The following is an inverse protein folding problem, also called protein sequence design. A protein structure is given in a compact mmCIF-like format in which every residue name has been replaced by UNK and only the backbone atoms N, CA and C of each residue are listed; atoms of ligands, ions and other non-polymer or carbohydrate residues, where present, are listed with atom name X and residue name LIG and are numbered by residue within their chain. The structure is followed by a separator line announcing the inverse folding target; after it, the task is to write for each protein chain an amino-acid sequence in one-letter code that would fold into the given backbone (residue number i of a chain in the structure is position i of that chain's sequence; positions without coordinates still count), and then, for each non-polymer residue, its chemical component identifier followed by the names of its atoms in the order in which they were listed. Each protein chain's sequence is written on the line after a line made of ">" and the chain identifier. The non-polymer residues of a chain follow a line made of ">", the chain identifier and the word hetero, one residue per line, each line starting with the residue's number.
data_IF_274655574910
#
_entry.id   IF_274655574910
#
_cell.length_a   1.000
_cell.length_b   1.000
_cell.length_c   1.000
_cell.angle_alpha   90.00
_cell.angle_beta   90.00
_cell.angle_gamma   90.00
#
_symmetry.space_group_name_H-M   'P 1'
#
loop_
_entity.id
_entity.type
_entity.pdbx_description
1 polymer ?
#
# COMPACT_ATOMS: atom_id res chain seq x y z
N UNK A 1 -67.98 20.41 -17.48
CA UNK A 1 -68.29 19.32 -16.30
C UNK A 1 -67.44 19.34 -15.44
N UNK A 2 -67.86 20.38 -14.20
CA UNK A 2 -67.04 20.22 -13.36
C UNK A 2 -66.42 19.15 -12.81
N UNK A 3 -65.01 19.21 -12.04
CA UNK A 3 -64.75 17.78 -11.71
C UNK A 3 -65.57 16.97 -10.41
N UNK A 4 -65.81 17.87 -9.86
CA UNK A 4 -66.74 17.62 -8.59
C UNK A 4 -68.22 17.12 -8.70
N UNK A 5 -68.75 17.27 -10.38
CA UNK A 5 -70.23 16.72 -10.80
C UNK A 5 -69.93 15.43 -11.56
N UNK A 6 -68.94 15.37 -11.45
CA UNK A 6 -67.75 13.01 -12.06
C UNK A 6 -68.18 13.21 -11.10
N UNK A 7 -67.46 13.61 -9.44
CA UNK A 7 -67.16 12.92 -8.24
C UNK A 7 -68.47 12.09 -7.74
N UNK A 8 -69.55 13.47 -7.81
CA UNK A 8 -71.24 13.06 -7.05
C UNK A 8 -71.66 12.22 -7.78
N UNK A 9 -71.59 11.58 -9.19
CA UNK A 9 -72.42 11.10 -9.83
C UNK A 9 -71.79 9.59 -9.94
N UNK A 10 -70.21 9.10 -9.41
CA UNK A 10 -69.68 7.97 -9.09
C UNK A 10 -70.23 7.55 -7.47
N UNK A 11 -70.36 8.48 -6.69
CA UNK A 11 -70.81 8.16 -5.53
C UNK A 11 -72.30 8.26 -5.59
N UNK A 12 -72.75 8.71 -6.32
CA UNK A 12 -74.06 8.50 -6.05
C UNK A 12 -74.48 6.96 -6.78
N UNK A 13 -74.06 6.49 -7.97
CA UNK A 13 -74.08 4.90 -8.83
C UNK A 13 -73.48 4.08 -7.56
N UNK A 14 -72.73 4.29 -6.80
CA UNK A 14 -72.12 3.43 -5.90
C UNK A 14 -73.37 3.13 -4.47
N UNK A 15 -73.27 4.60 -3.89
CA UNK A 15 -75.04 4.29 -3.41
C UNK A 15 -76.03 3.50 -3.19
N UNK A 16 -76.24 3.87 -4.46
CA UNK A 16 -77.76 3.09 -5.26
C UNK A 16 -77.11 1.53 -5.24
N UNK A 17 -75.62 1.03 -5.91
CA UNK A 17 -76.07 -0.26 -5.22
C UNK A 17 -75.66 -0.75 -4.06
N UNK A 18 -75.06 0.16 -2.88
CA UNK A 18 -75.21 -0.71 -1.72
C UNK A 18 -76.54 -0.51 -1.11
N UNK A 19 -77.39 0.71 -1.34
CA UNK A 19 -78.68 0.47 -1.10
C UNK A 19 -79.24 -0.76 -1.56
N UNK A 20 -78.95 -0.99 -2.88
CA UNK A 20 -79.79 -2.33 -3.25
C UNK A 20 -79.42 -3.93 -2.78
N UNK A 21 -78.18 -3.43 -2.11
CA UNK A 21 -77.48 -4.90 -1.22
C UNK A 21 -78.24 -4.62 0.05
N UNK A 22 -78.76 -3.76 0.57
CA UNK A 22 -79.65 -3.63 1.91
C UNK A 22 -78.69 -3.00 2.85
N UNK A 23 -77.77 -1.88 2.68
CA UNK A 23 -77.28 -1.03 3.88
C UNK A 23 -78.14 0.29 3.22
N UNK A 24 -78.68 0.26 5.01
CA UNK A 24 -80.00 1.67 4.85
C UNK A 24 -79.24 2.76 4.82
N UNK A 25 -79.85 3.66 3.76
CA UNK A 25 -79.68 5.12 3.25
C UNK A 25 -79.01 6.14 4.61
N UNK A 26 -79.09 6.34 5.93
CA UNK A 26 -78.57 6.99 6.67
C UNK A 26 -77.73 6.53 7.22
N UNK A 27 -76.98 5.01 7.27
CA UNK A 27 -76.21 4.83 7.10
C UNK A 27 -74.70 5.21 6.14
N UNK A 28 -75.03 4.83 5.08
CA UNK A 28 -74.41 5.50 3.86
C UNK A 28 -74.09 6.78 3.84
N UNK A 29 -74.99 7.45 4.39
CA UNK A 29 -74.56 9.47 4.59
C UNK A 29 -73.77 9.76 5.12
N UNK A 30 -73.80 9.03 6.63
CA UNK A 30 -72.47 9.09 7.12
C UNK A 30 -71.13 8.59 6.90
N UNK A 31 -71.20 7.69 6.08
CA UNK A 31 -70.09 6.97 5.33
C UNK A 31 -69.84 7.44 3.96
N UNK A 32 -70.20 8.22 3.52
CA UNK A 32 -69.35 9.13 2.44
C UNK A 32 -68.35 9.41 2.36
N UNK A 33 -67.64 9.74 3.05
CA UNK A 33 -66.24 10.25 2.88
C UNK A 33 -65.30 8.61 2.73
N UNK A 34 -65.83 7.92 3.84
CA UNK A 34 -65.33 6.44 3.81
C UNK A 34 -65.48 5.62 2.73
N UNK A 35 -66.61 5.70 1.88
CA UNK A 35 -66.95 4.57 0.73
C UNK A 35 -66.02 5.26 -0.29
N UNK A 36 -65.83 6.59 -0.52
CA UNK A 36 -65.28 7.55 -1.66
C UNK A 36 -63.97 7.08 -1.25
N UNK A 37 -63.02 7.21 -0.33
CA UNK A 37 -61.84 6.61 -0.01
C UNK A 37 -61.21 5.46 -0.32
N UNK A 38 -62.65 3.87 -0.13
CA UNK A 38 -62.37 2.37 -0.50
C UNK A 38 -62.83 2.63 -2.11
N UNK A 39 -63.19 3.19 -2.95
CA UNK A 39 -63.47 3.19 -4.23
C UNK A 39 -62.26 3.94 -4.88
N UNK A 40 -61.18 4.81 -4.19
CA UNK A 40 -60.10 5.55 -4.85
C UNK A 40 -59.21 4.87 -4.78
N UNK A 41 -59.31 4.06 -3.63
CA UNK A 41 -58.37 2.71 -3.72
C UNK A 41 -58.30 1.75 -4.66
N UNK A 42 -59.59 1.28 -4.81
CA UNK A 42 -59.90 0.22 -5.49
C UNK A 42 -59.69 0.33 -7.11
N UNK A 43 -59.68 1.93 -8.04
CA UNK A 43 -59.41 2.27 -9.03
C UNK A 43 -57.79 2.77 -8.58
N UNK A 44 -56.91 2.93 -8.06
CA UNK A 44 -55.84 3.19 -8.25
C UNK A 44 -55.18 1.36 -7.87
N UNK A 45 -55.69 0.96 -7.23
CA UNK A 45 -54.77 -0.98 -7.84
C UNK A 45 -55.33 -1.42 -8.74
N UNK A 46 -56.53 -1.14 -9.25
CA UNK A 46 -57.03 -1.46 -10.91
C UNK A 46 -56.04 -0.80 -12.08
N UNK A 47 -55.68 0.48 -11.67
CA UNK A 47 -54.86 1.75 -12.79
C UNK A 47 -53.36 1.07 -12.81
N UNK A 48 -53.15 0.37 -11.05
CA UNK A 48 -51.50 -0.36 -11.05
C UNK A 48 -51.68 -1.80 -11.78
N UNK A 49 -52.86 -2.26 -11.51
CA UNK A 49 -52.87 -3.81 -12.17
C UNK A 49 -52.68 -3.75 -14.01
N UNK A 50 -53.40 -2.89 -14.33
CA UNK A 50 -53.49 -2.44 -15.97
C UNK A 50 -52.03 -1.97 -16.33
N UNK A 51 -51.34 -1.03 -15.64
CA UNK A 51 -49.74 -0.65 -15.85
C UNK A 51 -48.70 -1.37 -15.38
N UNK A 52 -49.01 -2.52 -14.75
CA UNK A 52 -48.47 -3.56 -14.22
C UNK A 52 -48.07 -4.43 -15.84
N UNK A 53 -49.69 -5.29 -16.17
CA UNK A 53 -49.62 -5.94 -17.48
C UNK A 53 -49.21 -4.99 -19.18
N UNK A 54 -49.34 -3.97 -18.63
CA UNK A 54 -48.63 -3.29 -20.10
C UNK A 54 -47.04 -3.24 -19.78
N UNK A 55 -46.71 -2.95 -18.48
CA UNK A 55 -44.71 -3.02 -18.99
C UNK A 55 -44.56 -4.54 -18.80
N UNK A 56 -45.50 -5.52 -18.42
CA UNK A 56 -44.85 -6.86 -18.55
C UNK A 56 -45.17 -7.18 -19.65
N UNK A 57 -46.11 -6.73 -20.27
CA UNK A 57 -45.96 -7.15 -21.74
C UNK A 57 -44.70 -6.73 -22.76
N UNK A 58 -45.05 -5.30 -22.95
CA UNK A 58 -43.76 -4.54 -23.20
C UNK A 58 -42.32 -5.33 -23.31
N UNK A 59 -42.01 -5.59 -22.28
CA UNK A 59 -40.58 -6.49 -21.34
C UNK A 59 -40.90 -7.15 -22.15
N UNK A 60 -41.62 -8.21 -22.07
CA UNK A 60 -41.67 -9.56 -22.72
C UNK A 60 -41.46 -9.49 -24.19
N UNK A 61 -41.77 -8.47 -25.01
CA UNK A 61 -41.80 -8.49 -26.53
C UNK A 61 -40.02 -7.88 -26.39
N UNK A 62 -39.50 -7.34 -25.75
CA UNK A 62 -38.44 -6.42 -25.94
C UNK A 62 -37.24 -7.90 -25.88
N UNK A 63 -37.55 -8.51 -24.78
CA UNK A 63 -36.90 -9.85 -24.74
C UNK A 63 -36.76 -10.49 -25.39
N UNK A 64 -37.88 -10.94 -26.04
CA UNK A 64 -38.29 -11.61 -27.47
C UNK A 64 -37.25 -10.87 -28.56
N UNK A 65 -37.05 -9.89 -28.55
CA UNK A 65 -36.26 -9.33 -29.72
C UNK A 65 -35.04 -9.36 -29.51
N UNK A 66 -34.57 -9.31 -28.29
CA UNK A 66 -33.12 -9.09 -28.34
C UNK A 66 -32.81 -9.90 -26.46
N UNK A 67 -32.09 -11.20 -26.33
CA UNK A 67 -31.78 -11.71 -25.56
C UNK A 67 -30.86 -10.12 -24.44
N UNK A 68 -31.02 -9.30 -23.79
CA UNK A 68 -30.63 -9.17 -22.94
C UNK A 68 -30.54 -9.24 -21.50
N UNK A 69 -29.61 -9.70 -20.74
CA UNK A 69 -29.30 -10.64 -19.81
C UNK A 69 -30.76 -9.39 -18.48
N UNK A 70 -30.26 -8.09 -18.49
CA UNK A 70 -30.78 -7.67 -17.50
C UNK A 70 -32.01 -7.58 -17.38
N UNK A 71 -33.00 -7.74 -18.51
CA UNK A 71 -34.59 -8.29 -18.28
C UNK A 71 -34.90 -9.22 -17.41
N UNK A 72 -34.06 -10.63 -17.85
CA UNK A 72 -34.17 -11.94 -17.23
C UNK A 72 -34.16 -11.25 -15.66
N UNK A 73 -33.24 -11.02 -15.38
CA UNK A 73 -32.58 -10.44 -14.01
C UNK A 73 -33.91 -9.46 -13.19
N UNK A 74 -34.49 -8.62 -13.69
CA UNK A 74 -35.70 -7.95 -13.87
C UNK A 74 -37.10 -8.32 -13.58
N UNK A 75 -36.99 -9.43 -14.51
CA UNK A 75 -38.13 -10.89 -13.81
C UNK A 75 -38.27 -11.46 -12.88
N UNK A 76 -36.73 -12.20 -12.73
CA UNK A 76 -36.21 -12.93 -11.43
C UNK A 76 -36.86 -11.91 -10.10
N UNK A 77 -36.36 -11.21 -10.06
CA UNK A 77 -36.55 -9.80 -8.86
C UNK A 77 -38.00 -9.63 -9.00
N UNK A 78 -38.61 -9.76 -9.62
CA UNK A 78 -40.00 -8.87 -9.97
C UNK A 78 -40.22 -7.35 -9.59
N UNK A 79 -38.95 -7.03 -10.26
CA UNK A 79 -38.94 -5.52 -10.71
C UNK A 79 -40.40 -4.48 -11.02
N UNK A 80 -40.53 -4.87 -11.94
CA UNK A 80 -41.98 -4.62 -12.53
C UNK A 80 -43.05 -4.47 -11.67
N UNK A 81 -43.19 -5.50 -11.20
CA UNK A 81 -44.34 -5.61 -10.06
C UNK A 81 -44.02 -4.91 -9.02
N UNK A 82 -42.95 -4.48 -8.33
CA UNK A 82 -42.85 -3.77 -7.03
C UNK A 82 -42.63 -2.26 -7.02
N UNK A 83 -42.27 -2.08 -8.60
CA UNK A 83 -42.17 -0.55 -9.23
C UNK A 83 -43.97 -0.10 -9.38
N UNK A 84 -44.62 -0.91 -9.58
CA UNK A 84 -46.47 -0.92 -10.30
C UNK A 84 -46.54 -0.49 -8.60
N UNK A 85 -45.73 -0.95 -7.83
CA UNK A 85 -47.01 -0.98 -6.39
C UNK A 85 -46.64 0.54 -6.05
N UNK A 86 -45.47 1.38 -6.43
CA UNK A 86 -45.80 2.69 -6.27
C UNK A 86 -46.63 3.18 -6.66
N UNK A 87 -47.74 3.15 -7.76
CA UNK A 87 -48.82 3.38 -8.23
C UNK A 87 -50.22 3.97 -7.64
N UNK A 88 -50.34 2.70 -6.87
CA UNK A 88 -51.49 3.01 -5.69
C UNK A 88 -51.62 4.79 -4.60
N UNK A 89 -50.70 4.80 -4.26
CA UNK A 89 -50.17 5.71 -3.76
C UNK A 89 -50.19 7.49 -4.11
N UNK A 90 -49.62 7.10 -5.34
CA UNK A 90 -49.59 8.50 -6.15
C UNK A 90 -50.72 8.75 -6.64
N UNK A 91 -51.61 7.45 -6.99
CA UNK A 91 -52.88 8.07 -7.37
C UNK A 91 -53.82 8.20 -6.16
N UNK A 92 -54.06 7.47 -4.77
CA UNK A 92 -54.36 7.72 -3.72
C UNK A 92 -54.39 9.33 -3.32
N UNK A 93 -53.17 9.52 -3.40
CA UNK A 93 -52.64 11.10 -3.05
C UNK A 93 -53.08 12.39 -3.50
N UNK A 94 -53.17 11.70 -5.53
CA UNK A 94 -53.84 12.78 -6.34
C UNK A 94 -55.11 13.02 -6.23
N UNK A 95 -56.25 11.86 -5.54
CA UNK A 95 -57.62 11.58 -5.96
C UNK A 95 -58.05 12.28 -4.37
N UNK A 96 -57.27 12.18 -3.08
CA UNK A 96 -57.77 12.31 -1.74
C UNK A 96 -58.24 13.88 -1.64
N UNK A 97 -57.77 15.44 -2.15
CA UNK A 97 -58.44 16.19 -2.11
C UNK A 97 -60.03 16.51 -2.62
N UNK A 98 -60.18 15.37 -3.39
CA UNK A 98 -61.65 15.22 -4.05
C UNK A 98 -62.46 14.46 -3.17
N UNK A 99 -61.96 14.12 -2.11
CA UNK A 99 -62.54 13.00 -1.23
C UNK A 99 -63.12 13.38 -0.06
N UNK A 100 -62.05 14.07 0.29
CA UNK A 100 -62.46 14.97 2.10
C UNK A 100 -61.93 16.24 1.81
N UNK A 101 -62.06 17.29 2.85
CA UNK A 101 -61.83 18.44 2.78
C UNK A 101 -60.43 18.58 3.51
N UNK A 102 -59.58 19.33 2.89
CA UNK A 102 -58.08 19.39 3.99
C UNK A 102 -58.05 19.26 5.08
N UNK A 103 -58.71 19.86 5.95
CA UNK A 103 -58.63 20.32 7.24
C UNK A 103 -59.81 19.26 8.22
N UNK A 104 -59.75 18.28 7.03
CA UNK A 104 -60.65 16.76 7.90
C UNK A 104 -59.54 16.10 8.80
N UNK A 105 -59.55 15.67 9.53
CA UNK A 105 -58.30 14.53 10.47
C UNK A 105 -58.53 13.20 9.37
N UNK A 106 -59.76 12.58 9.10
CA UNK A 106 -59.37 11.83 8.10
C UNK A 106 -59.07 12.23 6.76
N UNK A 107 -58.96 13.28 6.23
CA UNK A 107 -57.66 13.58 5.20
C UNK A 107 -56.30 13.48 5.68
N UNK A 108 -56.08 14.21 6.60
CA UNK A 108 -54.20 14.12 7.52
C UNK A 108 -54.14 12.71 7.35
N UNK A 109 -55.03 11.44 8.21
CA UNK A 109 -54.68 10.09 8.34
C UNK A 109 -54.21 9.57 6.79
N UNK A 110 -55.47 10.10 6.42
CA UNK A 110 -55.41 8.94 4.94
C UNK A 110 -54.41 9.49 4.12
N UNK A 111 -53.86 11.08 3.97
CA UNK A 111 -52.40 11.31 3.26
C UNK A 111 -51.22 10.92 4.13
N UNK A 112 -50.93 10.86 4.96
CA UNK A 112 -49.73 10.26 6.02
C UNK A 112 -49.95 8.49 5.65
N UNK A 113 -50.95 7.65 5.76
CA UNK A 113 -51.06 6.14 5.54
C UNK A 113 -50.33 5.81 3.80
N UNK A 114 -51.04 7.06 3.13
CA UNK A 114 -50.56 7.26 1.90
C UNK A 114 -49.04 7.09 1.78
N UNK A 115 -48.73 8.57 2.31
CA UNK A 115 -47.41 8.55 1.96
C UNK A 115 -46.34 7.62 2.45
N UNK A 116 -46.74 6.96 3.76
CA UNK A 116 -45.72 6.14 4.31
C UNK A 116 -45.89 4.41 3.41
N UNK A 117 -47.39 4.36 2.89
CA UNK A 117 -47.01 3.33 2.01
C UNK A 117 -46.26 3.02 0.66
N UNK A 118 -46.56 5.01 0.01
CA UNK A 118 -45.16 5.25 -0.73
C UNK A 118 -43.88 4.90 -0.64
N UNK A 119 -43.65 5.02 0.83
CA UNK A 119 -42.43 5.12 0.93
C UNK A 119 -41.78 3.36 1.28
N UNK A 120 -42.25 2.43 2.09
CA UNK A 120 -42.21 1.34 2.01
C UNK A 120 -42.28 0.94 0.72
N UNK A 121 -43.24 0.81 -0.27
CA UNK A 121 -43.42 0.82 -1.47
C UNK A 121 -41.99 1.10 -2.39
N UNK A 122 -41.39 2.00 -2.39
CA UNK A 122 -40.17 3.23 -3.01
C UNK A 122 -38.69 1.92 -2.06
N UNK A 123 -38.77 1.27 -0.69
CA UNK A 123 -37.48 0.46 -0.37
C UNK A 123 -37.70 -0.93 -0.97
N UNK A 124 -38.51 -1.59 -1.06
CA UNK A 124 -39.02 -2.65 -1.68
C UNK A 124 -38.70 -2.50 -3.37
N UNK A 125 -38.96 -1.44 -4.24
CA UNK A 125 -38.91 -1.18 -5.54
C UNK A 125 -37.13 -0.97 -5.72
N UNK A 126 -36.73 0.01 -4.84
CA UNK A 126 -35.19 0.39 -4.84
C UNK A 126 -34.56 -1.01 -4.67
N UNK A 127 -34.46 -1.93 -3.50
CA UNK A 127 -34.17 -3.16 -3.33
C UNK A 127 -34.40 -4.71 -4.40
N UNK A 128 -35.32 -4.46 -5.34
CA UNK A 128 -35.35 -4.84 -6.55
C UNK A 128 -34.27 -4.70 -7.63
N UNK A 129 -34.27 -3.80 -7.87
CA UNK A 129 -33.65 -3.11 -9.34
C UNK A 129 -32.26 -3.45 -8.43
N UNK A 130 -31.54 -2.92 -7.34
CA UNK A 130 -30.72 -3.13 -6.51
C UNK A 130 -29.90 -4.60 -6.98
N UNK A 131 -30.41 -5.38 -6.36
CA UNK A 131 -30.15 -6.97 -6.64
C UNK A 131 -30.28 -7.33 -8.09
N UNK A 132 -31.27 -6.67 -9.25
CA UNK A 132 -31.15 -7.10 -10.45
C UNK A 132 -29.59 -6.59 -10.91
N UNK A 133 -29.31 -5.16 -10.36
CA UNK A 133 -28.00 -4.80 -11.16
C UNK A 133 -27.26 -5.41 -10.19
N UNK A 134 -26.87 -5.81 -8.74
CA UNK A 134 -26.03 -6.89 -8.31
C UNK A 134 -25.70 -8.32 -9.15
N UNK A 135 -26.80 -8.85 -9.46
CA UNK A 135 -26.71 -10.02 -10.17
C UNK A 135 -26.00 -9.56 -11.74
N UNK A 136 -26.07 -8.26 -12.43
CA UNK A 136 -25.69 -8.29 -13.80
C UNK A 136 -24.10 -8.16 -13.45
N UNK A 137 -23.83 -7.68 -12.49
CA UNK A 137 -21.97 -7.03 -11.97
C UNK A 137 -21.82 -8.18 -12.03
N UNK A 138 -21.92 -9.37 -11.13
CA UNK A 138 -21.57 -10.55 -11.18
C UNK A 138 -21.19 -11.31 -12.53
N UNK A 139 -22.04 -11.07 -13.52
CA UNK A 139 -22.00 -11.50 -14.54
C UNK A 139 -20.74 -11.39 -15.49
N UNK A 140 -20.66 -9.97 -15.17
CA UNK A 140 -19.41 -9.31 -15.76
C UNK A 140 -18.15 -9.98 -15.24
N UNK A 141 -17.31 -10.52 -15.86
CA UNK A 141 -15.98 -11.18 -15.94
C UNK A 141 -14.86 -10.61 -15.52
N UNK A 142 -15.04 -8.70 -15.85
CA UNK A 142 -13.83 -7.80 -15.63
C UNK A 142 -14.32 -6.90 -14.19
N UNK A 143 -15.75 -7.29 -13.53
CA UNK A 143 -15.93 -6.90 -12.59
C UNK A 143 -16.31 -7.81 -11.29
N UNK A 144 -15.63 -8.52 -11.33
CA UNK A 144 -16.25 -10.24 -11.08
C UNK A 144 -15.33 -9.91 -9.77
N UNK A 145 -14.09 -9.46 -9.81
CA UNK A 145 -13.28 -9.38 -8.75
C UNK A 145 -12.82 -8.18 -7.70
N UNK A 146 -13.93 -7.33 -8.16
CA UNK A 146 -13.63 -6.27 -7.38
C UNK A 146 -15.21 -5.80 -6.46
N UNK A 147 -14.97 -5.27 -5.27
CA UNK A 147 -15.86 -5.66 -3.74
C UNK A 147 -17.42 -4.79 -4.07
N UNK A 148 -17.91 -5.15 -4.98
CA UNK A 148 -19.25 -4.59 -5.49
C UNK A 148 -20.60 -4.68 -5.25
N UNK A 149 -20.73 -5.78 -4.18
CA UNK A 149 -21.80 -6.28 -2.91
C UNK A 149 -21.44 -4.88 -2.19
N UNK A 150 -20.29 -4.93 -1.56
CA UNK A 150 -19.98 -3.42 -0.33
C UNK A 150 -20.63 -2.45 -0.92
N UNK A 151 -20.62 -2.22 -1.85
CA UNK A 151 -20.80 -0.76 -2.28
C UNK A 151 -22.61 -0.35 -2.62
N UNK A 152 -23.09 -1.74 -3.26
CA UNK A 152 -24.68 -1.70 -2.89
C UNK A 152 -25.12 -1.99 -1.97
N UNK A 153 -24.51 -2.51 -1.05
CA UNK A 153 -24.94 -2.62 0.65
C UNK A 153 -24.81 -1.37 1.45
N UNK A 154 -23.98 -0.37 1.44
CA UNK A 154 -24.09 0.55 1.43
C UNK A 154 -24.94 1.98 1.14
N UNK A 155 -25.23 1.66 0.05
CA UNK A 155 -25.85 2.55 -0.76
C UNK A 155 -27.30 2.23 0.24
N UNK A 156 -27.53 0.66 -0.09
CA UNK A 156 -28.79 0.28 0.58
C UNK A 156 -29.12 0.60 2.07
N UNK A 157 -27.95 0.89 2.56
CA UNK A 157 -28.29 1.55 3.81
C UNK A 157 -28.63 2.49 4.15
N UNK A 158 -27.82 3.34 3.41
CA UNK A 158 -28.01 5.52 3.75
C UNK A 158 -29.48 5.33 2.96
N UNK A 159 -29.74 4.44 1.74
CA UNK A 159 -30.96 4.87 1.37
C UNK A 159 -32.18 4.73 2.48
N UNK A 160 -32.04 3.43 3.23
CA UNK A 160 -32.93 2.71 4.41
C UNK A 160 -32.75 4.12 5.00
N UNK A 161 -31.95 4.45 6.00
CA UNK A 161 -32.02 5.90 6.67
C UNK A 161 -32.48 7.03 6.05
N UNK A 162 -32.29 7.28 5.01
CA UNK A 162 -33.21 8.41 4.43
C UNK A 162 -34.68 8.55 4.78
N UNK A 163 -35.01 7.49 4.40
CA UNK A 163 -36.52 7.03 3.74
C UNK A 163 -36.91 6.76 5.91
N UNK A 164 -36.33 6.31 6.61
CA UNK A 164 -36.96 6.53 7.62
C UNK A 164 -36.96 7.24 8.38
N UNK A 165 -36.23 8.50 7.94
CA UNK A 165 -36.10 9.84 8.64
C UNK A 165 -37.32 10.55 7.52
N UNK A 166 -37.17 10.25 6.40
CA UNK A 166 -38.63 11.08 6.00
C UNK A 166 -40.13 10.42 6.82
N UNK A 167 -40.06 8.85 6.89
CA UNK A 167 -41.44 8.38 7.24
C UNK A 167 -41.64 8.74 8.81
N UNK A 168 -40.13 8.93 9.48
CA UNK A 168 -40.50 9.70 11.03
C UNK A 168 -41.01 11.08 10.86
N UNK A 169 -40.47 12.18 10.05
CA UNK A 169 -40.52 13.10 9.82
C UNK A 169 -42.38 13.37 9.27
N UNK A 170 -43.05 12.50 8.26
CA UNK A 170 -44.31 12.25 7.99
C UNK A 170 -45.06 12.05 9.56
N UNK A 171 -44.68 11.18 10.63
CA UNK A 171 -45.48 11.04 11.81
C UNK A 171 -45.38 12.26 12.92
N UNK A 172 -44.80 13.07 13.09
CA UNK A 172 -44.33 14.09 14.02
C UNK A 172 -44.85 15.43 12.93
N UNK A 173 -44.92 15.89 12.01
CA UNK A 173 -45.19 16.46 10.76
C UNK A 173 -44.31 17.66 11.31
N UNK A 174 -43.23 17.35 11.06
CA UNK A 174 -42.08 18.28 11.23
C UNK A 174 -41.27 18.15 9.68
N UNK A 175 -40.97 19.03 9.29
CA UNK A 175 -39.70 19.35 7.80
C UNK A 175 -38.44 18.17 8.06
N UNK A 176 -38.74 16.89 6.92
CA UNK A 176 -36.94 15.94 7.05
C UNK A 176 -35.74 17.02 6.75
N UNK A 177 -35.86 17.98 6.43
CA UNK A 177 -35.03 18.87 6.44
C UNK A 177 -34.18 19.21 7.91
N UNK A 178 -35.27 19.80 8.98
CA UNK A 178 -35.23 19.88 10.51
C UNK A 178 -34.41 19.05 11.21
N UNK A 179 -35.09 17.36 10.87
CA UNK A 179 -34.84 16.46 11.68
C UNK A 179 -33.19 16.18 11.03
N UNK A 180 -32.77 16.54 10.19
CA UNK A 180 -31.36 15.96 9.24
C UNK A 180 -30.94 16.80 9.60
N UNK A 181 -30.58 18.62 10.18
CA UNK A 181 -30.31 19.21 10.49
C UNK A 181 -29.53 19.12 12.07
N UNK A 182 -30.77 18.70 12.83
CA UNK A 182 -30.48 18.59 13.88
C UNK A 182 -29.75 17.23 14.41
N UNK A 183 -30.08 15.99 13.74
CA UNK A 183 -28.80 14.86 13.50
C UNK A 183 -27.65 15.02 12.76
N UNK A 184 -27.57 16.02 12.08
CA UNK A 184 -26.14 16.35 11.65
C UNK A 184 -25.28 16.83 12.50
N UNK A 185 -26.09 17.70 13.51
CA UNK A 185 -25.18 18.65 14.48
C UNK A 185 -24.88 17.08 15.45
N UNK A 186 -25.52 16.89 15.65
CA UNK A 186 -25.29 15.97 17.01
C UNK A 186 -24.29 14.62 16.15
N UNK A 187 -24.12 14.10 14.87
CA UNK A 187 -23.65 13.25 14.13
C UNK A 187 -22.08 13.60 14.02
N UNK A 188 -22.10 14.67 13.97
CA UNK A 188 -20.62 15.54 13.94
C UNK A 188 -20.14 15.62 15.42
N UNK A 189 -20.64 15.62 16.52
CA UNK A 189 -19.63 15.78 17.57
C UNK A 189 -19.36 14.15 17.86
N UNK A 190 -20.19 13.50 17.58
CA UNK A 190 -20.15 11.95 17.81
C UNK A 190 -19.07 11.30 16.82
N UNK A 191 -19.10 11.87 15.49
CA UNK A 191 -17.92 11.16 14.76
C UNK A 191 -16.36 12.04 15.23
N UNK A 192 -16.47 12.90 15.53
CA UNK A 192 -15.07 13.86 16.48
C UNK A 192 -14.35 12.81 17.59
N UNK A 193 -15.76 12.47 18.80
CA UNK A 193 -15.92 11.66 19.75
C UNK A 193 -14.55 10.29 18.85
N UNK A 194 -15.76 9.52 18.35
CA UNK A 194 -15.31 8.09 17.70
C UNK A 194 -14.34 8.63 16.31
N UNK A 195 -13.37 9.67 15.82
CA UNK A 195 -13.04 9.60 14.93
C UNK A 195 -11.61 8.76 14.95
N UNK A 196 -10.80 8.43 15.82
CA UNK A 196 -9.72 7.61 16.01
C UNK A 196 -9.95 6.28 16.24
N UNK A 197 -11.07 5.98 16.79
CA UNK A 197 -11.51 4.13 16.84
C UNK A 197 -12.33 4.21 15.12
N UNK A 198 -12.70 4.97 14.41
CA UNK A 198 -12.98 4.82 13.18
C UNK A 198 -12.06 4.07 12.43
N UNK A 199 -10.77 5.62 12.56
CA UNK A 199 -9.63 4.91 11.89
C UNK A 199 -9.08 3.90 12.13
N UNK A 200 -9.03 3.77 13.18
CA UNK A 200 -8.26 2.35 14.05
C UNK A 200 -8.92 1.02 12.96
N UNK A 201 -10.38 0.95 13.40
CA UNK A 201 -11.16 -0.22 12.57
C UNK A 201 -10.70 -0.05 10.71
N UNK A 202 -11.03 1.08 10.47
CA UNK A 202 -10.73 1.09 8.81
C UNK A 202 -9.51 0.66 8.84
N UNK A 203 -8.10 1.42 9.21
CA UNK A 203 -6.71 0.93 9.33
C UNK A 203 -6.63 -0.72 9.04
N UNK A 204 -7.54 -0.89 10.34
CA UNK A 204 -7.28 -2.86 10.90
C UNK A 204 -7.88 -3.36 9.00
N UNK A 205 -8.97 -2.97 8.97
CA UNK A 205 -9.71 -4.08 8.07
C UNK A 205 -8.35 -3.51 6.20
N UNK A 206 -7.98 -2.62 6.09
CA UNK A 206 -7.46 -2.32 4.87
C UNK A 206 -6.07 -3.15 5.63
N UNK A 207 -5.31 -3.29 6.35
CA UNK A 207 -4.25 -3.82 6.75
C UNK A 207 -4.51 -5.57 6.46
N UNK A 208 -5.78 -6.36 6.65
CA UNK A 208 -5.98 -7.37 6.60
C UNK A 208 -6.45 -7.68 4.86
N UNK A 209 -6.99 -6.72 4.44
CA UNK A 209 -7.53 -7.14 3.11
C UNK A 209 -6.50 -6.77 1.70
N UNK A 210 -5.83 -6.05 2.30
CA UNK A 210 -4.25 -5.80 1.07
C UNK A 210 -2.90 -6.30 1.77
N UNK A 211 -3.46 -7.55 2.65
CA UNK A 211 -2.30 -8.45 3.08
C UNK A 211 -0.73 -7.52 3.25
N UNK A 212 -1.08 -6.34 4.07
CA UNK A 212 -0.04 -5.64 4.53
C UNK A 212 0.69 -6.44 4.87
N UNK A 213 0.31 -6.92 6.05
CA UNK A 213 0.60 -7.64 7.30
C UNK A 213 0.40 -8.84 8.16
N UNK A 214 1.26 -9.72 8.58
CA UNK A 214 1.00 -10.83 8.93
C UNK A 214 1.74 -11.61 10.25
N UNK A 215 0.68 -12.05 11.25
CA UNK A 215 0.96 -12.80 12.12
C UNK A 215 2.16 -13.65 12.23
N UNK A 216 3.56 -13.25 12.31
CA UNK A 216 4.89 -13.50 12.18
C UNK A 216 6.14 -13.00 11.59
N UNK A 217 5.14 -11.81 10.93
CA UNK A 217 6.26 -11.05 9.98
C UNK A 217 7.16 -9.73 11.03
N UNK A 218 8.81 -9.95 10.39
CA UNK A 218 9.43 -9.13 11.03
C UNK A 218 9.23 -7.99 10.19
N UNK A 219 8.96 -6.63 11.24
CA UNK A 219 8.63 -5.15 10.75
C UNK A 219 9.77 -4.31 11.74
N UNK A 220 9.77 -3.31 10.76
CA UNK A 220 10.79 -2.19 11.29
C UNK A 220 9.95 -0.95 11.43
N UNK A 221 9.72 -0.34 12.23
CA UNK A 221 9.27 1.58 12.34
C UNK A 221 10.16 2.38 13.25
N UNK A 222 11.52 2.76 12.72
CA UNK A 222 12.12 3.66 13.79
C UNK A 222 11.43 4.51 14.55
N UNK A 223 10.98 5.40 13.98
CA UNK A 223 9.64 6.37 14.52
C UNK A 223 8.87 5.62 15.76
N UNK A 224 8.73 4.66 15.87
CA UNK A 224 7.61 4.40 16.91
C UNK A 224 8.74 3.08 18.00
N UNK A 225 9.94 3.32 17.49
CA UNK A 225 10.94 2.13 18.73
C UNK A 225 10.44 0.68 18.32
N UNK A 226 9.70 -0.01 17.01
CA UNK A 226 9.66 -1.05 16.57
C UNK A 226 10.50 -1.20 15.79
N UNK A 227 10.96 -2.57 15.97
CA UNK A 227 12.12 -3.59 15.52
C UNK A 227 12.23 -5.19 16.10
N UNK A 228 11.01 -6.16 15.32
CA UNK A 228 10.74 -7.19 15.73
C UNK A 228 9.78 -7.26 14.88
N UNK A 229 9.21 -8.82 16.05
CA UNK A 229 8.31 -10.32 15.09
C UNK A 229 6.71 -9.71 15.34
N UNK A 230 5.94 -9.72 14.35
CA UNK A 230 4.11 -9.24 14.97
C UNK A 230 3.84 -10.61 15.62
N UNK A 231 3.17 -10.59 16.96
CA UNK A 231 3.10 -11.54 17.70
C UNK A 231 1.05 -11.91 17.66
N UNK A 232 0.65 -10.46 17.45
CA UNK A 232 -0.76 -10.36 17.41
C UNK A 232 -1.42 -9.03 16.28
N UNK A 233 -2.74 -9.12 15.55
CA UNK A 233 -3.64 -8.32 14.78
C UNK A 233 -4.57 -8.51 15.21
N UNK A 234 -5.41 -7.25 16.05
CA UNK A 234 -6.56 -7.03 16.59
C UNK A 234 -7.19 -5.95 15.51
N UNK A 235 -8.10 -5.70 15.25
CA UNK A 235 -8.98 -4.39 14.56
C UNK A 235 -8.29 -3.14 15.32
N UNK A 236 -7.77 -2.99 16.30
CA UNK A 236 -7.64 -1.53 17.32
C UNK A 236 -6.10 -1.86 17.63
N UNK A 237 -5.22 -3.09 17.15
CA UNK A 237 -4.28 -2.74 18.26
C UNK A 237 -3.76 -4.05 17.05
N UNK A 238 -2.23 -3.65 16.83
CA UNK A 238 -1.26 -4.82 16.53
C UNK A 238 -0.04 -4.70 17.69
N UNK A 239 0.30 -5.85 18.05
CA UNK A 239 1.16 -6.25 19.04
C UNK A 239 2.43 -6.30 18.30
N UNK A 240 3.83 -5.71 18.97
CA UNK A 240 5.07 -6.58 18.05
C UNK A 240 6.20 -7.18 19.30
N UNK A 241 6.45 -8.30 18.75
CA UNK A 241 7.62 -8.45 19.97
C UNK A 241 9.07 -8.04 19.45
N UNK A 242 10.15 -6.90 20.15
CA UNK A 242 10.97 -6.58 19.62
C UNK A 242 12.06 -7.09 19.75
N UNK A 243 13.31 -7.25 19.78
CA UNK A 243 14.34 -8.54 19.37
C UNK A 243 15.09 -8.38 20.86
N UNK A 244 14.69 -7.09 21.92
CA UNK A 244 15.07 -6.90 22.97
C UNK A 244 13.86 -7.59 24.47
N UNK A 245 12.63 -8.41 23.47
CA UNK A 245 11.46 -9.26 24.23
C UNK A 245 10.77 -8.36 24.84
N UNK A 246 10.81 -6.52 24.40
CA UNK A 246 9.71 -5.53 24.68
C UNK A 246 8.41 -6.05 23.85
N UNK A 247 7.44 -5.78 24.21
CA UNK A 247 6.41 -5.40 23.31
C UNK A 247 5.58 -4.42 23.17
N UNK A 248 5.78 -4.10 22.12
CA UNK A 248 5.15 -2.77 21.73
C UNK A 248 3.86 -2.89 20.62
N UNK A 249 2.81 -1.99 21.57
CA UNK A 249 1.41 -1.87 21.07
C UNK A 249 1.04 -0.90 20.20
N UNK A 250 0.71 -0.69 18.69
CA UNK A 250 0.17 0.26 17.80
C UNK A 250 -1.22 -0.14 17.32
N UNK A 251 -1.51 0.99 16.91
CA UNK A 251 -3.15 1.51 16.69
C UNK A 251 -2.92 0.88 15.07
N UNK A 252 -3.54 0.42 14.12
CA UNK A 252 -3.62 0.05 12.89
C UNK A 252 -3.36 1.23 11.84
N UNK A 253 -4.05 2.23 12.60
CA UNK A 253 -3.64 3.28 12.05
C UNK A 253 -2.44 4.03 11.55
N UNK A 254 -1.38 4.12 12.66
CA UNK A 254 -0.08 4.23 12.62
C UNK A 254 0.77 3.33 11.40
N UNK A 255 0.30 2.31 10.69
CA UNK A 255 0.95 1.47 10.08
C UNK A 255 0.39 1.89 8.39
N UNK A 256 -1.00 2.11 8.42
CA UNK A 256 -1.38 2.69 7.56
C UNK A 256 -1.03 4.11 6.93
N UNK A 257 -0.52 4.83 8.09
CA UNK A 257 -0.90 6.44 7.89
C UNK A 257 0.36 6.39 7.68
N UNK A 258 1.32 5.81 8.22
CA UNK A 258 2.82 6.14 8.21
C UNK A 258 3.47 4.84 7.36
N UNK A 259 5.19 4.79 6.70
CA UNK A 259 6.02 3.97 6.48
C UNK A 259 6.06 2.84 7.33
N UNK A 260 6.40 1.62 7.06
CA UNK A 260 7.28 0.83 7.88
C UNK A 260 7.73 -0.47 6.56
N UNK A 261 8.90 -0.89 7.64
CA UNK A 261 9.50 -1.63 6.46
C UNK A 261 9.35 -3.09 6.75
N UNK A 262 8.78 -4.07 5.97
CA UNK A 262 8.39 -5.33 6.27
C UNK A 262 9.35 -6.11 5.66
N UNK A 263 10.18 -7.15 6.29
CA UNK A 263 10.98 -7.91 5.98
C UNK A 263 10.61 -9.44 5.73
N UNK A 264 9.00 -9.55 5.07
CA UNK A 264 8.55 -10.97 4.67
C UNK A 264 9.17 -11.03 3.49
N UNK A 265 9.46 -9.97 2.34
CA UNK A 265 9.94 -10.38 1.43
C UNK A 265 11.60 -10.60 1.13
N UNK A 266 12.51 -10.61 2.08
CA UNK A 266 13.26 -11.00 2.54
C UNK A 266 13.37 -12.12 2.98
N UNK A 267 12.65 -12.56 3.83
CA UNK A 267 12.35 -13.74 4.33
C UNK A 267 12.02 -14.55 3.21
N UNK A 268 11.09 -14.06 2.36
CA UNK A 268 10.73 -15.14 1.22
C UNK A 268 11.72 -14.87 0.23
N UNK A 269 12.82 -14.22 -0.03
CA UNK A 269 13.67 -14.34 -1.38
C UNK A 269 14.49 -15.44 -1.08
N UNK A 270 16.04 -15.11 -2.04
CA UNK A 270 17.07 -16.47 -2.44
C UNK A 270 17.63 -15.65 -0.98
N UNK A 271 17.65 -14.71 -0.23
CA UNK A 271 18.93 -14.38 0.57
C UNK A 271 18.67 -12.66 1.21
N UNK A 272 19.64 -12.80 2.00
CA UNK A 272 19.67 -11.72 2.78
C UNK A 272 20.84 -10.55 2.30
N UNK A 273 20.59 -9.17 2.30
CA UNK A 273 21.52 -8.50 1.94
C UNK A 273 22.90 -8.35 2.82
N UNK A 274 24.03 -8.46 2.21
CA UNK A 274 25.25 -8.04 2.71
C UNK A 274 25.92 -6.53 2.05
N UNK A 275 25.92 -5.85 2.48
CA UNK A 275 26.10 -4.46 2.04
C UNK A 275 26.79 -4.03 3.25
N UNK A 276 28.77 -4.21 2.91
CA UNK A 276 29.66 -3.43 4.05
C UNK A 276 30.71 -2.57 2.88
N UNK A 277 31.44 -1.74 3.90
CA UNK A 277 32.52 -1.08 3.01
C UNK A 277 33.54 -0.38 4.14
N UNK A 278 34.53 -0.90 3.24
CA UNK A 278 35.98 0.38 4.37
C UNK A 278 36.39 0.76 2.80
N UNK A 279 36.70 2.20 3.74
CA UNK A 279 37.43 3.33 2.62
C UNK A 279 38.65 2.93 2.82
N UNK A 280 39.55 3.35 1.65
CA UNK A 280 40.97 3.13 1.29
C UNK A 280 41.62 4.12 1.52
N UNK A 281 43.04 4.46 1.71
CA UNK A 281 43.93 5.49 1.32
C UNK A 281 44.10 5.35 -0.34
N UNK A 282 43.89 6.82 -0.72
CA UNK A 282 43.93 7.30 -2.36
C UNK A 282 45.70 6.75 -2.08
N UNK A 283 46.74 6.90 -1.45
CA UNK A 283 48.23 7.17 -1.40
C UNK A 283 48.93 5.67 -2.15
N UNK A 284 47.66 4.67 -2.01
CA UNK A 284 48.18 3.33 -1.83
C UNK A 284 47.33 2.61 -3.31
N UNK A 285 46.78 3.35 -3.71
CA UNK A 285 46.13 2.76 -4.82
C UNK A 285 47.05 3.16 -5.97
N UNK A 286 47.78 2.33 -6.94
CA UNK A 286 48.51 2.39 -8.09
C UNK A 286 48.42 1.85 -9.22
N UNK A 287 49.04 1.83 -10.24
CA UNK A 287 49.33 1.01 -11.58
C UNK A 287 49.96 -0.21 -10.98
N UNK A 288 49.67 -1.58 -11.67
CA UNK A 288 50.19 -2.98 -11.30
C UNK A 288 51.09 -2.78 -12.36
N UNK A 289 52.60 -3.24 -11.56
CA UNK A 289 53.13 -3.42 -12.49
C UNK A 289 53.92 -4.70 -12.84
N UNK A 290 54.54 -5.34 -13.94
CA UNK A 290 54.68 -6.59 -14.55
C UNK A 290 55.20 -7.68 -12.80
N UNK A 291 56.12 -7.13 -12.18
CA UNK A 291 55.88 -8.14 -10.80
C UNK A 291 55.34 -8.26 -10.18
N UNK A 292 54.40 -7.25 -10.22
CA UNK A 292 53.34 -7.47 -8.79
C UNK A 292 51.99 -8.07 -9.75
N UNK A 293 51.96 -7.78 -10.82
CA UNK A 293 51.06 -9.21 -11.48
C UNK A 293 51.48 -10.43 -11.14
N UNK A 294 52.69 -10.57 -11.65
CA UNK A 294 53.13 -11.88 -11.35
C UNK A 294 53.38 -12.71 -9.63
N UNK A 295 53.88 -12.11 -9.14
CA UNK A 295 53.30 -12.01 -8.23
C UNK A 295 51.50 -12.84 -7.35
N UNK A 296 51.08 -11.51 -8.22
CA UNK A 296 49.47 -12.24 -7.83
C UNK A 296 48.93 -13.42 -8.12
N UNK A 297 49.66 -13.87 -9.44
CA UNK A 297 49.68 -15.19 -10.02
C UNK A 297 49.54 -16.43 -9.27
N UNK A 298 50.35 -16.18 -8.25
CA UNK A 298 51.19 -17.22 -7.38
C UNK A 298 50.21 -16.89 -5.79
N UNK A 299 49.30 -16.25 -6.02
CA UNK A 299 48.52 -15.86 -4.56
C UNK A 299 47.32 -16.34 -4.70
N UNK A 300 46.87 -16.83 -5.53
CA UNK A 300 45.23 -17.30 -6.11
C UNK A 300 45.32 -18.02 -7.61
N UNK A 301 44.70 -19.35 -7.84
CA UNK A 301 44.74 -19.71 -9.15
C UNK A 301 43.65 -19.16 -9.90
N UNK A 302 42.48 -18.95 -9.48
CA UNK A 302 41.69 -17.93 -10.49
C UNK A 302 42.17 -16.62 -10.49
N UNK A 303 42.90 -15.75 -10.08
CA UNK A 303 43.38 -14.50 -9.95
C UNK A 303 44.17 -14.69 -11.21
N UNK A 304 45.10 -16.07 -10.80
CA UNK A 304 45.94 -16.12 -11.98
C UNK A 304 45.76 -16.25 -13.24
N UNK A 305 44.52 -16.73 -13.58
CA UNK A 305 44.13 -17.27 -15.13
C UNK A 305 43.24 -15.84 -15.59
N UNK A 306 42.56 -14.73 -14.67
CA UNK A 306 41.79 -13.82 -14.85
C UNK A 306 42.83 -12.71 -15.07
N UNK A 307 44.61 -12.96 -14.36
CA UNK A 307 45.61 -11.91 -14.94
C UNK A 307 46.19 -12.27 -16.66
N UNK A 308 46.18 -13.56 -16.97
CA UNK A 308 46.56 -14.05 -17.84
C UNK A 308 45.30 -14.01 -19.01
N UNK A 309 44.47 -13.77 -18.69
CA UNK A 309 43.44 -13.49 -20.29
C UNK A 309 43.32 -12.26 -20.28
N UNK A 310 43.23 -11.61 -19.09
CA UNK A 310 43.89 -9.77 -19.64
C UNK A 310 44.26 -9.35 -20.08
N UNK A 311 45.90 -10.09 -19.40
CA UNK A 311 47.04 -9.53 -20.53
C UNK A 311 46.88 -10.04 -22.04
N UNK A 312 46.47 -11.43 -22.29
CA UNK A 312 45.96 -11.87 -23.16
C UNK A 312 45.34 -10.59 -24.46
N UNK A 313 44.01 -10.45 -23.48
CA UNK A 313 43.02 -9.55 -24.64
C UNK A 313 43.70 -7.99 -24.78
N UNK A 314 44.49 -7.03 -24.08
CA UNK A 314 45.47 -6.27 -24.03
C UNK A 314 46.24 -6.55 -24.97
N UNK A 315 47.54 -7.81 -24.98
CA UNK A 315 47.90 -7.93 -26.23
C UNK A 315 47.20 -7.96 -27.41
N UNK A 316 46.47 -8.67 -27.82
CA UNK A 316 45.59 -8.98 -29.11
C UNK A 316 44.34 -7.18 -28.86
N UNK A 317 45.10 -5.92 -28.20
CA UNK A 317 44.37 -4.58 -28.74
C UNK A 317 43.05 -4.52 -28.42
N UNK A 318 42.65 -5.29 -27.88
CA UNK A 318 41.11 -5.15 -27.35
C UNK A 318 40.89 -4.83 -26.28
N UNK A 319 40.22 -3.23 -25.87
CA UNK A 319 39.81 -2.67 -24.39
C UNK A 319 39.03 -3.08 -23.84
N UNK A 320 39.29 -3.02 -22.57
CA UNK A 320 38.47 -3.73 -21.96
C UNK A 320 36.64 -3.89 -21.60
N UNK A 321 36.64 -5.45 -21.85
CA UNK A 321 35.55 -5.96 -22.51
C UNK A 321 34.08 -5.60 -22.45
N UNK A 322 33.57 -4.86 -23.16
CA UNK A 322 32.29 -3.59 -23.03
C UNK A 322 31.40 -4.69 -23.02
N UNK A 323 31.53 -5.78 -23.58
CA UNK A 323 30.65 -6.83 -24.22
C UNK A 323 30.14 -8.13 -22.96
N UNK A 324 30.90 -7.88 -21.73
CA UNK A 324 30.61 -8.57 -20.22
C UNK A 324 30.37 -7.32 -19.08
N UNK A 325 29.61 -6.60 -18.91
CA UNK A 325 28.85 -5.73 -17.69
C UNK A 325 29.33 -5.76 -16.38
N UNK A 326 29.39 -7.68 -16.15
CA UNK A 326 30.06 -8.46 -14.91
C UNK A 326 31.36 -8.56 -14.78
N UNK A 327 32.33 -8.40 -15.80
CA UNK A 327 33.39 -8.27 -16.21
C UNK A 327 34.22 -6.97 -15.96
N UNK A 328 33.44 -5.55 -16.31
CA UNK A 328 33.71 -4.99 -15.60
C UNK A 328 33.44 -4.23 -14.09
N UNK A 329 32.09 -4.77 -13.36
CA UNK A 329 32.16 -4.54 -12.01
C UNK A 329 33.10 -5.19 -11.12
N UNK A 330 33.89 -6.40 -11.89
CA UNK A 330 34.30 -7.51 -11.01
C UNK A 330 35.86 -6.57 -11.25
N UNK A 331 36.13 -5.69 -11.67
CA UNK A 331 37.53 -4.85 -11.80
C UNK A 331 38.36 -5.17 -12.69
N UNK A 332 39.57 -4.51 -12.63
CA UNK A 332 40.59 -4.93 -14.03
C UNK A 332 42.26 -5.08 -13.33
N UNK A 333 42.72 -5.62 -14.16
CA UNK A 333 44.60 -5.86 -14.05
C UNK A 333 45.27 -3.92 -14.33
N UNK A 334 44.57 -3.09 -14.19
CA UNK A 334 45.22 -1.61 -14.14
C UNK A 334 46.03 -1.26 -13.35
N UNK A 335 45.17 -1.64 -12.02
CA UNK A 335 45.53 -1.05 -10.50
C UNK A 335 45.12 -1.87 -9.60
N UNK A 336 45.69 -1.93 -8.64
CA UNK A 336 46.08 -3.12 -7.44
C UNK A 336 44.89 -2.96 -7.21
N UNK A 337 43.58 -2.08 -6.94
CA UNK A 337 42.20 -1.81 -6.39
C UNK A 337 41.41 -2.64 -7.17
N UNK A 338 41.71 -3.14 -8.90
CA UNK A 338 41.22 -3.16 -9.54
C UNK A 338 41.56 -4.93 -9.65
N UNK A 339 42.79 -5.37 -9.40
CA UNK A 339 43.01 -6.71 -9.53
C UNK A 339 42.15 -6.66 -7.67
N UNK A 340 42.11 -6.34 -7.18
CA UNK A 340 41.76 -6.69 -5.57
C UNK A 340 40.08 -7.10 -5.25
N UNK A 341 39.66 -5.91 -6.25
CA UNK A 341 38.24 -6.48 -6.54
C UNK A 341 37.73 -7.94 -6.94
N UNK A 342 38.97 -7.69 -8.36
CA UNK A 342 38.64 -9.07 -9.12
C UNK A 342 38.94 -10.34 -8.10
N UNK A 343 39.82 -10.35 -7.68
CA UNK A 343 39.88 -11.51 -6.01
C UNK A 343 38.81 -11.32 -5.23
N UNK A 344 37.87 -10.66 -4.67
CA UNK A 344 37.11 -10.18 -3.82
C UNK A 344 36.24 -10.70 -4.58
N UNK A 345 35.00 -10.61 -5.76
CA UNK A 345 34.73 -11.47 -6.53
C UNK A 345 34.70 -12.85 -6.85
N UNK A 346 36.19 -13.15 -7.26
CA UNK A 346 36.15 -14.52 -7.24
C UNK A 346 35.89 -15.42 -5.72
N UNK A 347 36.40 -15.01 -4.42
CA UNK A 347 35.87 -15.10 -3.01
C UNK A 347 34.69 -15.20 -3.02
N UNK A 348 34.31 -14.02 -3.00
CA UNK A 348 32.55 -14.47 -2.49
C UNK A 348 31.67 -15.56 -3.80
N UNK A 349 32.06 -15.64 -4.76
CA UNK A 349 31.88 -16.70 -5.89
C UNK A 349 31.92 -18.12 -5.13
N UNK A 350 33.05 -18.46 -4.80
CA UNK A 350 33.26 -19.48 -4.02
C UNK A 350 32.79 -19.83 -2.80
N UNK A 351 32.60 -18.87 -2.01
CA UNK A 351 32.07 -18.86 -0.45
C UNK A 351 30.93 -19.52 -0.37
N UNK A 352 30.42 -20.54 0.08
CA UNK A 352 29.37 -21.72 0.28
C UNK A 352 27.82 -21.12 0.62
N UNK A 353 28.26 -19.64 1.09
CA UNK A 353 27.00 -19.33 1.77
C UNK A 353 26.72 -17.92 1.02
N UNK A 354 27.20 -17.24 0.10
CA UNK A 354 27.15 -16.44 -1.18
C UNK A 354 25.96 -16.74 -2.16
N UNK A 355 24.62 -16.10 -2.35
CA UNK A 355 23.67 -16.68 -3.03
C UNK A 355 24.55 -16.34 -4.70
N UNK A 356 24.26 -17.45 -5.39
CA UNK A 356 25.32 -17.51 -7.06
C UNK A 356 24.34 -17.02 -7.70
N UNK A 357 22.77 -16.99 -7.57
CA UNK A 357 21.45 -16.24 -8.29
C UNK A 357 21.45 -14.96 -8.25
N UNK A 358 21.34 -14.31 -6.55
CA UNK A 358 21.48 -12.85 -6.50
C UNK A 358 23.01 -11.79 -6.85
N UNK A 359 22.38 -10.51 -6.99
CA UNK A 359 22.99 -9.55 -7.27
C UNK A 359 24.72 -9.57 -6.31
N UNK A 360 25.92 -9.87 -7.08
CA UNK A 360 27.27 -10.05 -6.52
C UNK A 360 28.12 -9.05 -7.12
N UNK A 361 28.85 -7.99 -6.37
CA UNK A 361 29.90 -7.13 -7.38
C UNK A 361 30.66 -6.56 -5.82
N UNK A 362 31.74 -5.98 -5.95
CA UNK A 362 32.84 -4.97 -5.26
C UNK A 362 32.61 -4.36 -5.79
N UNK A 363 32.46 -2.88 -5.23
CA UNK A 363 32.44 -1.91 -6.28
C UNK A 363 33.40 -0.88 -5.64
N UNK A 364 33.20 0.41 -6.09
CA UNK A 364 34.08 1.34 -5.20
C UNK A 364 32.80 2.77 -5.37
N UNK A 365 32.42 3.66 -4.18
CA UNK A 365 31.95 4.62 -3.99
C UNK A 365 32.36 5.62 -4.09
N UNK A 366 31.65 6.93 -4.49
CA UNK A 366 32.21 8.26 -4.54
C UNK A 366 33.20 8.64 -3.36
N UNK A 367 34.27 8.95 -4.02
CA UNK A 367 35.74 9.01 -2.79
C UNK A 367 35.20 10.12 -1.95
N UNK A 368 35.79 9.92 -0.34
CA UNK A 368 35.09 11.21 0.40
C UNK A 368 36.21 11.57 1.29
N UNK A 369 36.60 12.59 1.88
CA UNK A 369 37.70 12.69 3.04
C UNK A 369 39.22 12.27 3.15
N UNK A 370 38.20 11.25 3.66
CA UNK A 370 39.10 10.06 4.32
C UNK A 370 39.49 8.79 3.04
N UNK A 371 39.17 8.79 2.35
CA UNK A 371 39.72 8.10 0.84
C UNK A 371 38.54 7.69 0.30
N UNK A 372 38.74 6.61 -0.66
CA UNK A 372 37.70 5.66 -1.62
C UNK A 372 37.25 4.45 -0.62
N UNK A 373 35.89 4.72 -0.59
CA UNK A 373 35.15 3.72 -0.19
C UNK A 373 34.92 2.66 -0.85
N UNK A 374 35.56 1.45 -0.54
CA UNK A 374 35.31 0.14 -1.34
C UNK A 374 34.41 -0.89 -1.05
N UNK A 375 32.93 -0.96 -1.37
CA UNK A 375 31.71 -1.85 -0.69
C UNK A 375 31.54 -3.23 -1.31
N UNK A 376 31.52 -4.10 -0.68
CA UNK A 376 30.69 -5.31 -0.93
C UNK A 376 29.17 -5.32 -0.73
N UNK A 377 28.77 -5.57 -2.15
CA UNK A 377 27.30 -5.64 -2.44
C UNK A 377 27.07 -7.46 -2.96
N UNK A 378 26.51 -7.64 -1.67
CA UNK A 378 26.13 -9.61 -2.05
C UNK A 378 25.43 -10.01 -1.35
N UNK A 379 24.31 -11.55 -1.51
CA UNK A 379 23.35 -11.68 -0.88
C UNK A 379 23.50 -13.23 0.12
N UNK A 380 23.51 -13.59 1.35
CA UNK A 380 24.16 -14.36 1.93
C UNK A 380 23.05 -15.51 1.80
N UNK A 381 22.62 -16.66 1.09
CA UNK A 381 22.08 -17.73 1.06
C UNK A 381 21.10 -18.16 2.63
N UNK A 382 22.06 -17.62 4.05
CA UNK A 382 21.37 -18.03 4.96
C UNK A 382 20.95 -16.65 5.21
N UNK A 383 19.33 -16.85 5.71
CA UNK A 383 18.70 -15.66 6.31
C UNK A 383 18.91 -15.55 7.55
N UNK A 384 18.80 -16.66 8.25
CA UNK A 384 19.08 -16.94 10.04
C UNK A 384 19.89 -15.75 10.50
N UNK A 385 19.42 -14.95 11.70
CA UNK A 385 20.34 -13.56 11.74
C UNK A 385 21.70 -13.87 12.29
N UNK A 386 21.72 -14.77 13.45
CA UNK A 386 22.92 -14.94 14.20
C UNK A 386 23.90 -15.77 13.03
N UNK A 387 23.26 -16.95 12.27
CA UNK A 387 24.48 -17.61 10.81
C UNK A 387 24.69 -15.84 9.73
N UNK A 388 23.68 -14.70 9.81
CA UNK A 388 24.03 -14.24 8.85
C UNK A 388 24.85 -12.81 9.05
N UNK A 389 25.80 -12.44 10.44
CA UNK A 389 26.32 -12.01 11.16
C UNK A 389 27.55 -13.01 11.14
N UNK A 390 27.57 -13.75 11.37
CA UNK A 390 28.85 -15.07 10.87
C UNK A 390 29.92 -14.57 9.60
N UNK A 391 28.41 -14.64 8.70
CA UNK A 391 28.71 -14.61 7.45
C UNK A 391 29.83 -13.39 6.75
N UNK A 392 28.85 -12.33 7.45
CA UNK A 392 29.11 -11.39 6.84
C UNK A 392 30.81 -11.07 7.81
N UNK A 393 30.86 -11.60 9.14
CA UNK A 393 32.03 -10.96 9.79
C UNK A 393 32.85 -11.73 9.16
N UNK A 394 32.97 -13.05 8.58
CA UNK A 394 33.80 -13.53 8.22
C UNK A 394 35.12 -13.07 6.46
N UNK A 395 33.47 -12.38 5.98
CA UNK A 395 33.55 -11.74 4.82
C UNK A 395 34.61 -10.57 4.87
N UNK A 396 34.13 -10.15 6.18
CA UNK A 396 34.70 -8.46 6.42
C UNK A 396 36.05 -8.65 6.80
N UNK A 397 36.67 -9.86 7.86
CA UNK A 397 37.74 -10.00 8.51
C UNK A 397 38.48 -10.68 7.19
N UNK A 398 37.84 -11.57 5.89
CA UNK A 398 38.94 -11.47 4.74
C UNK A 398 39.28 -10.65 4.14
N UNK A 399 38.37 -9.65 3.96
CA UNK A 399 38.58 -8.41 3.24
C UNK A 399 39.55 -7.39 3.31
N UNK A 400 39.96 -7.55 4.64
CA UNK A 400 40.62 -6.52 6.01
C UNK A 400 41.63 -7.42 5.49
N UNK A 401 42.25 -8.85 5.87
CA UNK A 401 43.26 -9.50 5.75
C UNK A 401 43.71 -9.83 4.51
N UNK A 402 43.30 -9.94 3.32
CA UNK A 402 44.09 -9.54 2.49
C UNK A 402 44.50 -8.02 1.42
N UNK A 403 44.09 -7.24 1.90
CA UNK A 403 44.28 -5.83 1.48
C UNK A 403 45.86 -6.25 1.15
N UNK A 404 46.72 -5.73 2.76
CA UNK A 404 47.96 -5.82 2.54
C UNK A 404 49.21 -6.43 1.30
N UNK A 405 48.02 -7.66 1.12
CA UNK A 405 48.83 -8.57 -0.11
C UNK A 405 48.89 -8.10 -1.79
N UNK A 406 47.67 -7.23 -1.65
CA UNK A 406 47.32 -6.25 -2.57
C UNK A 406 48.03 -4.74 -2.73
N UNK A 407 48.74 -4.48 -2.04
CA UNK A 407 49.06 -3.17 -1.35
C UNK A 407 48.31 -2.33 -1.06
N UNK A 408 47.25 -2.25 -0.48
CA UNK A 408 46.31 -1.53 -0.36
C UNK A 408 45.69 -1.33 1.55
N UNK A 409 45.74 -0.73 2.00
CA UNK A 409 45.81 -0.06 3.18
C UNK A 409 44.09 0.32 3.75
N UNK A 410 43.32 0.31 4.69
CA UNK A 410 42.24 0.91 4.82
C UNK A 410 42.48 2.32 5.60
N UNK A 411 42.03 3.40 5.78
CA UNK A 411 41.62 4.67 6.15
C UNK A 411 41.74 4.23 7.88
N UNK A 412 42.11 4.86 8.76
CA UNK A 412 42.27 4.88 10.36
C UNK A 412 42.57 6.74 10.38
N UNK A 413 41.78 7.22 11.45
CA UNK A 413 42.23 7.98 12.73
C UNK A 413 43.32 7.55 13.18
N UNK A 414 44.49 8.83 13.27
CA UNK A 414 45.46 8.20 14.04
C UNK A 414 45.10 8.68 15.37
N UNK A 415 45.44 7.71 16.45
CA UNK A 415 45.14 7.40 17.68
C UNK A 415 46.02 8.28 18.64
N UNK A 416 45.58 8.72 19.70
CA UNK A 416 46.44 9.40 20.70
C UNK A 416 48.46 8.48 20.64
N UNK A 417 48.33 7.46 20.82
CA UNK A 417 49.19 6.43 20.23
C UNK A 417 50.23 6.40 19.01
N UNK A 418 49.50 6.72 17.92
CA UNK A 418 50.33 7.36 16.55
C UNK A 418 50.60 8.77 16.98
N UNK A 419 50.15 9.74 17.39
CA UNK A 419 50.58 10.90 17.71
C UNK A 419 51.77 11.17 18.43
N UNK A 420 51.66 10.19 19.46
CA UNK A 420 53.20 10.13 20.69
C UNK A 420 54.13 9.61 20.02
N UNK A 421 53.76 8.31 18.91
CA UNK A 421 54.71 7.75 17.97
C UNK A 421 55.33 8.60 17.06
N UNK A 422 54.63 9.54 16.82
CA UNK A 422 55.25 10.15 15.66
C UNK A 422 55.93 11.66 16.16
N UNK A 423 55.67 11.82 17.17
CA UNK A 423 56.43 13.22 18.28
C UNK A 423 57.85 12.49 18.75
N UNK A 424 57.48 11.55 19.70
CA UNK A 424 59.23 10.35 19.35
C UNK A 424 59.66 10.47 18.43
N UNK A 425 59.49 10.24 16.73
CA UNK A 425 59.95 9.16 16.19
C UNK A 425 61.27 10.60 15.51
N UNK A 426 60.36 11.81 15.71
CA UNK A 426 60.94 13.07 15.03
C UNK A 426 61.26 13.87 15.66
N UNK A 427 61.61 13.34 17.51
CA UNK A 427 62.09 13.97 18.27
C UNK A 427 63.49 13.13 18.11
N UNK A 428 63.44 11.91 17.97
CA UNK A 428 64.43 10.74 18.44
C UNK A 428 65.60 10.67 16.99
N UNK A 429 65.23 10.96 15.41
CA UNK A 429 65.74 10.46 14.50
C UNK A 429 65.64 8.75 14.34
N UNK A 430 64.49 7.97 15.37
CA UNK A 430 64.74 6.39 15.24
C UNK A 430 64.11 6.07 13.55
N UNK A 431 64.06 5.08 13.04
CA UNK A 431 64.18 4.49 12.23
C UNK A 431 62.70 3.58 12.39
N UNK A 432 62.09 4.00 11.67
CA UNK A 432 60.42 3.74 11.86
C UNK A 432 60.55 1.83 11.53
N UNK A 433 61.34 1.43 10.83
CA UNK A 433 61.56 0.25 10.28
C UNK A 433 61.69 -0.85 11.57
N UNK A 434 62.59 -0.39 12.89
CA UNK A 434 62.05 -1.44 13.57
C UNK A 434 61.49 -1.42 14.91
N UNK A 435 60.23 -0.05 14.64
CA UNK A 435 59.95 0.16 15.97
C UNK A 435 58.57 -0.73 15.78
N UNK A 436 57.90 -1.19 14.59
CA UNK A 436 56.71 -1.59 14.70
C UNK A 436 55.64 -2.55 14.06
N UNK A 437 57.44 -3.31 13.58
CA UNK A 437 57.31 -4.62 12.66
C UNK A 437 56.33 -5.09 11.72
N UNK A 438 56.12 -3.62 11.15
CA UNK A 438 55.34 -3.61 9.60
C UNK A 438 56.47 -3.27 8.82
N UNK A 439 56.57 -3.97 7.82
CA UNK A 439 57.45 -3.65 6.67
C UNK A 439 57.31 -2.30 5.90
N UNK A 440 57.00 -1.17 6.62
CA UNK A 440 56.97 0.16 6.12
C UNK A 440 58.48 0.79 4.74
N UNK A 441 58.12 -0.15 3.58
CA UNK A 441 58.38 0.42 2.50
C UNK A 441 58.77 1.95 2.61
N UNK A 442 59.38 2.89 2.79
CA UNK A 442 59.52 3.91 2.68
C UNK A 442 61.05 4.44 2.55
N UNK A 443 61.65 3.56 2.04
CA UNK A 443 63.30 4.63 1.76
C UNK A 443 62.11 5.95 1.20
N UNK A 444 62.07 6.98 1.99
CA UNK A 444 61.69 8.33 1.61
C UNK A 444 63.81 8.47 2.25
N UNK A 445 64.60 8.41 1.15
CA UNK A 445 65.95 9.46 0.70
C UNK A 445 65.24 10.97 0.89
N UNK A 446 64.59 11.36 2.01
CA UNK A 446 64.50 12.82 1.76
C UNK A 446 65.93 13.50 2.24
N UNK A 447 66.39 13.66 0.92
CA UNK A 447 67.34 14.96 0.43
C UNK A 447 66.68 16.27 1.21
N UNK A 448 67.24 16.35 2.57
CA UNK A 448 66.22 17.80 2.90
C UNK A 448 67.08 18.73 2.00
N UNK A 449 66.27 19.43 1.00
CA UNK A 449 66.78 20.81 0.10
C UNK A 449 67.21 21.51 0.47
N UNK A 450 67.57 21.94 2.15
CA UNK A 450 68.35 22.90 2.77
C UNK A 450 69.68 22.36 3.05
N UNK A 451 69.83 21.25 2.53
CA UNK A 451 71.15 20.83 3.65
C UNK A 451 72.74 20.49 2.33
N UNK A 452 71.83 20.78 1.02
CA UNK A 452 72.44 21.12 0.20
C UNK A 452 73.09 22.29 -0.65
N UNK A 453 72.48 23.36 0.13
CA UNK A 453 72.98 24.74 0.55
C UNK A 453 73.64 25.06 1.09
N UNK A 454 73.97 24.26 2.44
CA UNK A 454 75.24 24.28 3.29
C UNK A 454 76.11 23.39 2.44
N UNK A 455 75.95 22.68 1.90
CA UNK A 455 77.62 22.08 1.40
C UNK A 455 78.31 22.93 0.53
N UNK A 456 76.46 24.01 -0.46
CA UNK A 456 77.52 24.49 -1.72
C UNK A 456 78.17 25.96 -0.80
N UNK A 457 77.61 25.92 0.20
CA UNK A 457 78.55 27.60 1.47
C UNK A 457 79.54 27.07 1.59
N UNK A 458 80.06 25.88 2.20
CA UNK A 458 81.38 25.68 2.98
C UNK A 458 82.24 25.63 1.83
N UNK A 459 82.01 25.24 0.67
CA UNK A 459 83.47 25.26 -1.04
C UNK A 459 83.35 26.67 -1.47
N UNK A 460 82.74 27.53 -1.17
CA UNK A 460 82.83 28.69 -1.80
C UNK A 460 83.82 29.76 -0.51
N UNK A 461 84.45 29.35 0.16
CA UNK A 461 85.20 30.14 1.49
C UNK A 461 86.62 30.36 0.53
N UNK A 462 86.83 31.59 -0.08
CA UNK A 462 88.59 31.48 -0.30
C UNK A 462 89.81 31.25 0.79
N UNK A 463 90.51 30.01 0.07
CA UNK A 463 91.61 29.77 0.65
C UNK A 463 92.64 30.93 0.50
N UNK A 464 93.07 31.53 1.90
CA UNK A 464 93.95 32.62 1.89
C UNK A 464 95.07 32.04 2.34
#
# INVERSE_FOLDING_TARGET
>A
MNTNDFALTILFGIKKFLAWIGIPSHMLDKMDELLFLIVIVIIAFIVAGIVHAVLVHLAKKILKRKRVGFFESMFKYSVFRKLTAIIPPLMVSALLPFAFSKDSAWFILSEKITWIYFFIALIISVNAILNTVGDELKKNKQLKNRPMKGFIQIFRVVFYCVVVIVIISILINKSPLNLITGLGAFTAVLMLVFKDTILGLVAGVMISEDDMLRIGDWIEMPQNNINGTVIDISLDVVKVQNFDNTIVTVPPYSLVSGSFINWRGMSDSGGRRIMREYTLKLDYIKPCTPEFLEKMKAFDKELAQFITEKQKQAADGKVANTDNPEGLVNGTIDTNLGLFRAYMVMYLRRHPFVSKELLLMVRTLPPVANGLPVQIYCFSSNKNWPSYESIQAEIMEHFVSVLPAFELYPFQNADARDMILSSYIESAKVDLSTLIGIPWHTTVTQSNPFDEEKQEAQDSSPKA
#
